data_IF_218882479505
#
_entry.id   IF_218882479505
#
_cell.length_a   1.000
_cell.length_b   1.000
_cell.length_c   1.000
_cell.angle_alpha   90.00
_cell.angle_beta   90.00
_cell.angle_gamma   90.00
#
_symmetry.space_group_name_H-M   'P 1'
#
loop_
_entity.id
_entity.type
_entity.pdbx_description
1 polymer ?
#
# COMPACT_ATOMS: atom_id res chain seq x y z
N UNK A 1 19.91 -20.10 -3.29
CA UNK A 1 18.79 -20.17 -3.28
C UNK A 1 18.41 -18.83 -2.07
N UNK A 2 18.18 -17.71 -3.33
CA UNK A 2 18.13 -16.28 -2.86
C UNK A 2 16.27 -16.47 -1.97
N UNK A 3 16.79 -16.51 -0.43
CA UNK A 3 15.09 -16.19 0.24
C UNK A 3 14.72 -14.47 0.46
N UNK A 4 14.29 -14.39 -0.77
CA UNK A 4 14.10 -13.18 -0.92
C UNK A 4 12.76 -13.04 -0.08
N UNK A 5 13.11 -12.17 1.38
CA UNK A 5 12.44 -11.80 2.03
C UNK A 5 10.72 -11.02 1.49
N UNK A 6 9.68 -11.71 1.32
CA UNK A 6 8.49 -11.28 0.83
C UNK A 6 8.14 -9.97 1.32
N UNK A 7 8.77 -9.33 2.65
CA UNK A 7 8.02 -8.29 2.36
C UNK A 7 8.95 -7.14 2.11
N UNK A 8 9.78 -7.37 0.86
CA UNK A 8 10.63 -6.29 0.75
C UNK A 8 10.33 -5.99 -1.22
N UNK A 9 10.02 -7.28 -1.33
CA UNK A 9 10.06 -7.68 -3.03
C UNK A 9 8.37 -7.17 -3.62
N UNK A 10 8.23 -6.36 -4.72
CA UNK A 10 7.13 -6.04 -5.17
C UNK A 10 7.01 -6.55 -6.43
N UNK A 11 5.87 -7.56 -6.51
CA UNK A 11 5.33 -8.45 -7.62
C UNK A 11 4.59 -7.79 -8.34
N UNK A 12 3.71 -6.21 -8.37
CA UNK A 12 3.11 -5.86 -9.01
C UNK A 12 3.43 -4.72 -10.31
N UNK A 13 3.12 -5.07 -11.21
CA UNK A 13 3.75 -4.07 -12.67
C UNK A 13 2.44 -2.42 -12.53
N UNK A 14 1.42 -3.60 -12.53
CA UNK A 14 -0.10 -2.49 -12.26
C UNK A 14 -1.19 -3.31 -11.85
N UNK A 15 -2.30 -2.56 -10.99
CA UNK A 15 -3.57 -2.74 -10.38
C UNK A 15 -4.40 -1.90 -11.12
N UNK A 16 -5.75 -2.36 -11.27
CA UNK A 16 -6.64 -1.64 -11.97
C UNK A 16 -7.47 -1.71 -10.90
N UNK A 17 -9.29 -1.11 -10.95
CA UNK A 17 -10.14 -0.75 -10.13
C UNK A 17 -11.16 0.19 -10.24
N UNK A 18 -11.51 0.15 -8.92
CA UNK A 18 -12.60 1.65 -8.31
C UNK A 18 -12.55 2.00 -7.09
N UNK A 19 -12.15 3.23 -7.24
CA UNK A 19 -12.34 3.56 -5.90
C UNK A 19 -13.85 4.27 -5.17
N UNK A 20 -14.73 3.77 -3.78
CA UNK A 20 -15.90 4.25 -4.08
C UNK A 20 -16.83 3.34 -4.90
N UNK A 21 -16.53 2.38 -5.58
CA UNK A 21 -17.73 1.66 -6.74
C UNK A 21 -18.01 2.94 -7.67
N UNK A 22 -16.88 4.11 -8.07
CA UNK A 22 -17.36 4.98 -8.56
C UNK A 22 -16.09 5.69 -9.69
N UNK A 23 -15.10 5.79 -9.10
CA UNK A 23 -13.46 6.72 -10.01
C UNK A 23 -12.83 5.03 -10.42
N UNK A 24 -12.24 5.19 -11.47
CA UNK A 24 -11.90 4.28 -11.82
C UNK A 24 -10.40 4.59 -10.93
N UNK A 25 -9.57 3.83 -10.74
CA UNK A 25 -8.22 3.47 -10.10
C UNK A 25 -7.43 2.74 -11.39
N UNK A 26 -6.02 3.31 -11.44
CA UNK A 26 -4.78 2.64 -12.48
C UNK A 26 -3.53 3.08 -11.57
N UNK A 27 -3.12 2.17 -11.09
CA UNK A 27 -2.04 2.53 -9.95
C UNK A 27 -0.64 0.98 -10.44
N UNK A 28 0.42 2.08 -10.53
CA UNK A 28 1.77 1.30 -10.96
C UNK A 28 2.71 0.77 -9.54
N UNK A 29 3.43 -0.48 -10.36
CA UNK A 29 3.93 -1.12 -8.85
C UNK A 29 4.34 -0.14 -7.66
N UNK A 30 5.28 0.88 -7.03
CA UNK A 30 5.02 1.03 -5.98
C UNK A 30 3.64 1.53 -4.88
N UNK A 31 3.39 2.15 -6.11
CA UNK A 31 1.96 2.72 -5.54
C UNK A 31 0.84 1.69 -5.63
N UNK A 32 0.80 0.49 -6.15
CA UNK A 32 -0.20 -0.59 -6.44
C UNK A 32 0.19 -1.24 -5.49
N UNK A 33 1.75 -1.44 -4.85
CA UNK A 33 2.17 -2.62 -3.31
C UNK A 33 1.84 -1.66 -2.05
N UNK A 34 2.20 -0.32 -1.88
CA UNK A 34 1.38 0.14 -0.85
C UNK A 34 0.08 0.23 -0.64
N UNK A 35 -0.85 0.31 -1.75
CA UNK A 35 -2.30 0.26 -1.85
C UNK A 35 -3.01 -1.16 -0.95
N UNK A 36 -2.62 -2.16 -1.41
CA UNK A 36 -2.41 -3.53 -1.62
C UNK A 36 -2.28 -3.69 -0.13
N UNK A 37 -1.35 -3.35 0.67
CA UNK A 37 -0.97 -3.22 1.67
C UNK A 37 -1.65 -2.58 3.35
N UNK A 38 -2.04 -1.31 2.39
CA UNK A 38 -2.96 -0.63 2.96
C UNK A 38 -4.74 -1.26 3.34
N UNK A 39 -4.92 -2.28 2.18
CA UNK A 39 -6.32 -2.92 2.43
C UNK A 39 -5.77 -4.34 2.92
N UNK A 40 -4.67 -5.07 3.10
CA UNK A 40 -4.56 -6.18 3.44
C UNK A 40 -4.15 -5.46 5.68
N UNK A 41 -3.97 -4.40 5.98
CA UNK A 41 -3.58 -3.64 6.75
C UNK A 41 -5.39 -3.79 7.67
N UNK A 42 -5.87 -3.05 6.52
CA UNK A 42 -7.33 -2.47 7.12
C UNK A 42 -7.45 -1.55 8.05
N UNK A 43 -8.38 -1.52 9.34
CA UNK A 43 -8.37 -0.50 10.27
C UNK A 43 -7.17 -0.72 11.22
N UNK A 44 -6.30 -1.41 11.08
CA UNK A 44 -5.29 -1.46 12.10
C UNK A 44 -4.30 -0.36 11.24
N UNK A 45 -3.83 -0.37 10.00
CA UNK A 45 -3.40 0.53 9.49
C UNK A 45 -1.76 0.24 9.04
N UNK A 46 -1.53 1.02 8.12
CA UNK A 46 0.52 0.84 7.88
C UNK A 46 1.30 1.84 8.72
N UNK A 47 1.99 1.56 9.43
CA UNK A 47 3.21 3.05 10.15
C UNK A 47 4.07 2.68 9.34
N UNK A 48 4.76 3.91 9.15
CA UNK A 48 6.44 3.89 7.91
C UNK A 48 6.88 2.60 8.29
N UNK A 49 7.23 2.21 9.73
CA UNK A 49 8.07 1.49 10.03
C UNK A 49 7.45 0.13 9.16
N UNK A 50 6.33 -0.04 9.41
CA UNK A 50 6.02 -1.86 8.59
C UNK A 50 6.10 -1.76 6.68
N UNK A 51 6.30 -0.97 6.44
CA UNK A 51 6.17 -1.17 4.97
C UNK A 51 7.25 -0.50 3.49
N UNK A 52 7.87 0.73 4.18
CA UNK A 52 8.92 1.35 3.29
C UNK A 52 9.88 2.46 3.65
N UNK A 53 9.85 2.28 5.12
CA UNK A 53 10.42 3.44 5.98
C UNK A 53 9.96 4.86 5.86
N UNK A 54 10.79 6.02 5.47
CA UNK A 54 10.31 7.40 5.12
C UNK A 54 9.58 7.39 3.82
N UNK A 55 10.20 7.01 2.87
CA UNK A 55 9.12 6.89 1.49
C UNK A 55 7.38 6.94 1.60
N UNK A 56 6.92 6.13 2.78
CA UNK A 56 5.58 6.01 2.96
C UNK A 56 5.15 7.32 2.80
N UNK A 57 5.00 7.85 3.49
CA UNK A 57 4.19 9.27 3.65
C UNK A 57 4.28 10.29 2.02
N UNK A 58 5.29 10.06 1.45
CA UNK A 58 5.11 10.05 -0.33
C UNK A 58 4.37 9.36 -1.35
N UNK A 59 4.72 8.40 -0.37
CA UNK A 59 3.02 7.00 -1.52
C UNK A 59 1.67 7.34 -1.14
N UNK A 60 1.42 7.90 0.05
CA UNK A 60 0.55 7.82 0.31
C UNK A 60 -0.03 9.61 0.39
N UNK A 61 0.81 10.47 -0.15
CA UNK A 61 0.64 11.74 -0.62
C UNK A 61 0.72 11.27 -2.14
N UNK A 62 0.76 10.39 -2.71
CA UNK A 62 0.35 10.37 -4.03
C UNK A 62 -1.48 9.91 -4.49
N UNK A 63 -1.21 8.52 -3.37
CA UNK A 63 -2.42 7.54 -3.40
C UNK A 63 -3.79 8.60 -3.20
N UNK A 64 -3.38 9.93 -2.35
CA UNK A 64 -4.36 10.71 -1.81
C UNK A 64 -5.06 11.62 -3.46
N UNK A 65 -3.50 11.80 -3.84
CA UNK A 65 -4.22 12.58 -4.96
C UNK A 65 -5.06 11.90 -6.28
N UNK A 66 -4.17 10.80 -6.08
CA UNK A 66 -5.11 9.87 -7.06
C UNK A 66 -7.07 9.60 -6.90
N UNK A 67 -7.34 10.49 -5.76
CA UNK A 67 -8.55 9.67 -4.84
C UNK A 67 -8.77 8.86 -3.92
N UNK A 68 -7.76 8.81 -3.57
CA UNK A 68 -7.76 7.21 -2.11
C UNK A 68 -7.74 7.94 -1.05
N UNK A 69 -9.55 7.69 -0.45
CA UNK A 69 -9.32 8.39 0.98
C UNK A 69 -8.44 7.72 2.11
N UNK A 70 -7.80 7.82 2.41
CA UNK A 70 -6.48 7.69 4.10
C UNK A 70 -6.31 8.69 4.35
N UNK A 71 -7.12 8.31 5.69
CA UNK A 71 -6.65 8.81 6.87
C UNK A 71 -5.07 8.68 7.32
N UNK A 72 -4.46 9.59 8.19
CA UNK A 72 -3.63 9.79 8.88
C UNK A 72 -4.13 9.47 10.80
N UNK A 73 -3.62 8.81 11.31
CA UNK A 73 -4.49 8.32 13.05
C UNK A 73 -2.98 8.35 13.52
N UNK A 74 -3.50 9.30 14.67
CA UNK A 74 -2.00 9.34 15.80
C UNK A 74 -2.11 8.35 16.85
N UNK A 75 -1.14 7.53 16.98
CA UNK A 75 -1.13 5.94 17.76
C UNK A 75 -0.29 6.65 18.97
N UNK A 76 -0.16 5.90 19.94
CA UNK A 76 0.82 5.77 20.72
C UNK A 76 1.98 5.14 20.17
N UNK A 77 3.52 6.07 20.43
CA UNK A 77 4.09 5.05 19.44
C UNK A 77 5.00 3.44 20.15
N UNK A 78 5.14 2.58 19.59
CA UNK A 78 5.73 1.53 19.73
C UNK A 78 7.15 1.46 21.16
N UNK A 79 7.77 2.28 20.61
CA UNK A 79 8.93 2.95 22.04
C UNK A 79 8.25 4.14 23.18
N UNK A 80 6.97 3.64 23.57
CA UNK A 80 6.73 5.03 24.32
C UNK A 80 7.47 6.13 24.36
N UNK A 81 7.92 6.65 23.40
CA UNK A 81 8.24 7.83 23.23
C UNK A 81 7.49 8.92 22.02
N UNK A 82 6.32 10.08 22.50
CA UNK A 82 5.72 10.57 21.98
C UNK A 82 4.64 9.84 20.84
N UNK A 83 4.49 10.52 19.77
CA UNK A 83 3.12 9.89 19.03
C UNK A 83 3.39 9.35 17.68
N UNK A 84 3.13 8.09 17.60
CA UNK A 84 2.97 7.29 16.29
C UNK A 84 2.21 7.50 15.41
N UNK A 85 2.28 7.41 14.00
CA UNK A 85 1.64 7.51 12.56
C UNK A 85 1.22 6.47 12.48
N UNK A 86 -0.18 6.15 11.75
CA UNK A 86 -0.87 5.30 11.31
C UNK A 86 -1.68 5.56 10.05
N UNK A 87 -1.28 4.98 8.81
CA UNK A 87 -2.10 5.19 7.61
C UNK A 87 -3.48 4.11 7.37
N UNK A 88 -4.89 4.78 7.49
CA UNK A 88 -5.93 3.96 7.43
C UNK A 88 -6.48 4.43 5.84
N UNK A 89 -6.52 3.45 4.74
CA UNK A 89 -7.41 3.19 4.63
C UNK A 89 -9.11 3.36 4.78
N UNK A 90 -9.99 4.41 4.19
CA UNK A 90 -10.81 4.62 4.29
C UNK A 90 -12.26 4.50 3.09
N UNK A 91 -11.66 4.63 1.85
CA UNK A 91 -11.74 4.45 0.75
C UNK A 91 -12.11 2.82 0.28
N UNK A 92 -13.49 2.31 -0.10
CA UNK A 92 -13.79 1.03 -0.45
C UNK A 92 -12.78 1.16 -2.03
N UNK A 93 -12.05 -0.15 -1.57
CA UNK A 93 -11.22 -0.34 -3.05
C UNK A 93 -11.32 -1.29 -4.01
N UNK A 94 -11.99 -1.39 -4.79
CA UNK A 94 -12.56 -2.93 -5.50
C UNK A 94 -11.27 -3.17 -6.81
N UNK A 95 -10.89 -4.36 -6.45
CA UNK A 95 -9.91 -4.25 -7.81
C UNK A 95 -10.40 -5.39 -8.76
N UNK A 96 -10.12 -5.02 -9.84
CA UNK A 96 -10.82 -5.69 -11.18
C UNK A 96 -9.67 -6.46 -12.46
N UNK A 97 -8.06 -5.87 -12.06
CA UNK A 97 -7.19 -6.37 -12.98
C UNK A 97 -6.18 -5.88 -11.85
N UNK A 98 -4.83 -7.18 -12.28
CA UNK A 98 -3.78 -7.17 -11.93
C UNK A 98 -2.56 -7.74 -12.97
N UNK A 99 -1.43 -6.61 -13.28
CA UNK A 99 -0.66 -7.65 -13.77
C UNK A 99 1.11 -7.38 -12.83
N UNK A 100 0.71 -8.47 -13.67
CA UNK A 100 2.72 -8.84 -12.21
C UNK A 100 4.26 -8.67 -13.32
N UNK A 101 5.40 -8.42 -12.38
CA UNK A 101 6.04 -8.15 -13.16
C UNK A 101 6.52 -9.71 -13.69
N UNK A 102 7.31 -9.74 -14.76
CA UNK A 102 7.71 -10.89 -15.62
C UNK A 102 8.39 -11.99 -14.74
N UNK A 103 9.02 -11.75 -13.95
CA UNK A 103 9.85 -12.40 -13.19
C UNK A 103 9.41 -13.22 -12.17
N UNK A 104 8.45 -12.81 -12.19
CA UNK A 104 7.60 -13.91 -11.22
C UNK A 104 7.19 -15.65 -11.81
N UNK A 105 7.40 -15.50 -13.15
CA UNK A 105 7.15 -17.04 -14.04
C UNK A 105 8.05 -17.84 -14.62
N UNK A 106 9.52 -17.15 -13.85
CA UNK A 106 10.66 -18.10 -14.03
C UNK A 106 10.84 -19.13 -12.94
N UNK A 107 9.94 -19.03 -12.02
CA UNK A 107 10.52 -20.60 -10.58
C UNK A 107 9.60 -21.68 -11.25
N UNK A 108 10.35 -22.57 -12.33
CA UNK A 108 9.61 -23.59 -12.65
C UNK A 108 10.70 -24.84 -11.66
#
# INVERSE_FOLDING_TARGET
MLRTNPIFYNPFKEIRGYIDERLKLKLEAELAWILIRLMHAGKVGCTPANLMGPSLSRFICELRKAGIGIKTVRTKSTDGRGFGVRYVLHSGIIITGVDLKETFNDAG
#
